data_IF_511676817992
#
_entry.id   IF_511676817992
#
_cell.length_a   1.000
_cell.length_b   1.000
_cell.length_c   1.000
_cell.angle_alpha   90.00
_cell.angle_beta   90.00
_cell.angle_gamma   90.00
#
_symmetry.space_group_name_H-M   'P 1'
#
loop_
_entity.id
_entity.type
_entity.pdbx_description
1 polymer ?
#
# COMPACT_ATOMS: atom_id res chain seq x y z
N UNK A 1 -5.75 -2.35 -11.30
CA UNK A 1 -4.60 -1.43 -10.69
C UNK A 1 -4.62 -1.65 -9.38
N UNK A 2 -3.64 -1.67 -8.71
CA UNK A 2 -3.21 -1.93 -7.20
C UNK A 2 -4.01 -1.04 -6.14
N UNK A 3 -4.13 0.40 -6.85
CA UNK A 3 -4.79 1.22 -5.75
C UNK A 3 -5.95 0.78 -5.60
N UNK A 4 -6.56 0.84 -6.88
CA UNK A 4 -8.42 0.74 -6.99
C UNK A 4 -8.89 -0.27 -6.73
N UNK A 5 -8.11 -1.76 -6.54
CA UNK A 5 -8.48 -2.82 -5.97
C UNK A 5 -8.29 -2.84 -4.15
N UNK A 6 -7.12 -1.77 -3.92
CA UNK A 6 -6.97 -1.46 -2.44
C UNK A 6 -8.08 -0.91 -1.81
N UNK A 7 -8.83 0.32 -2.69
CA UNK A 7 -9.84 1.16 -2.56
C UNK A 7 -11.20 0.03 -2.50
N UNK A 8 -11.24 -0.87 -3.25
CA UNK A 8 -12.27 -1.74 -3.24
C UNK A 8 -12.35 -2.57 -2.11
N UNK A 9 -11.03 -3.66 -1.45
CA UNK A 9 -11.33 -4.13 -0.49
C UNK A 9 -11.37 -3.34 1.03
N UNK A 10 -10.80 -2.26 1.08
CA UNK A 10 -10.80 -1.63 1.90
C UNK A 10 -12.46 -0.68 2.66
N UNK A 11 -13.43 -0.82 1.18
CA UNK A 11 -14.36 -0.49 1.75
C UNK A 11 -15.19 -1.43 1.60
N UNK A 12 -15.25 -2.28 1.74
CA UNK A 12 -15.63 -3.62 1.89
C UNK A 12 -15.62 -4.67 3.33
N UNK A 13 -16.81 -4.68 3.97
CA UNK A 13 -17.13 -4.96 5.61
C UNK A 13 -16.09 -6.18 5.57
N UNK A 14 -16.22 -6.89 4.74
CA UNK A 14 -15.50 -8.95 5.39
C UNK A 14 -14.42 -8.55 4.66
N UNK A 15 -13.60 -7.57 4.05
CA UNK A 15 -11.92 -7.21 3.83
C UNK A 15 -11.35 -5.96 4.39
N UNK A 16 -12.22 -4.99 4.89
CA UNK A 16 -11.87 -3.87 5.36
C UNK A 16 -10.46 -3.73 6.34
N UNK A 17 -10.60 -5.01 7.33
CA UNK A 17 -10.07 -4.87 8.47
C UNK A 17 -8.66 -5.88 7.89
N UNK A 18 -8.41 -6.66 7.00
CA UNK A 18 -6.83 -7.12 6.29
C UNK A 18 -5.84 -5.90 6.09
N UNK A 19 -4.61 -6.01 6.43
CA UNK A 19 -3.95 -5.33 6.17
C UNK A 19 -3.50 -5.55 4.74
N UNK A 20 -2.67 -4.16 3.88
CA UNK A 20 -2.62 -4.25 2.49
C UNK A 20 -1.17 -3.40 2.24
N UNK A 21 -0.02 -4.03 1.51
CA UNK A 21 1.29 -3.60 1.48
C UNK A 21 1.27 -3.66 0.04
N UNK A 22 1.50 -2.37 -0.34
CA UNK A 22 1.41 -1.98 -1.98
C UNK A 22 3.24 -1.99 -2.57
N UNK A 23 3.10 -2.91 -3.21
CA UNK A 23 4.47 -3.19 -3.66
C UNK A 23 4.64 -1.72 -5.22
N UNK A 24 5.30 -0.99 -4.87
CA UNK A 24 5.22 -0.02 -6.04
C UNK A 24 7.01 -0.22 -6.75
N UNK A 25 6.68 0.14 -8.18
CA UNK A 25 7.79 -0.12 -9.13
C UNK A 25 8.50 1.76 -9.02
N UNK A 26 7.77 2.74 -8.54
CA UNK A 26 8.31 4.67 -8.83
C UNK A 26 9.06 4.44 -7.26
N UNK A 27 10.09 3.65 -7.21
CA UNK A 27 11.29 4.19 -5.93
C UNK A 27 11.45 5.67 -5.19
N UNK A 28 10.41 6.65 -5.51
CA UNK A 28 10.69 7.73 -4.55
C UNK A 28 9.19 8.50 -4.58
N UNK A 29 7.90 7.78 -4.92
CA UNK A 29 7.35 9.33 -6.16
C UNK A 29 5.84 8.59 -5.62
N UNK A 30 5.56 7.42 -4.53
CA UNK A 30 4.66 7.37 -3.53
C UNK A 30 4.05 8.73 -2.97
N UNK A 31 4.59 9.48 -2.83
CA UNK A 31 4.46 10.95 -2.14
C UNK A 31 4.06 12.27 -3.15
N UNK A 32 4.67 11.99 -4.34
CA UNK A 32 5.18 13.03 -5.05
C UNK A 32 4.81 12.94 -6.34
N UNK A 33 4.60 11.56 -6.96
CA UNK A 33 4.09 11.56 -8.34
C UNK A 33 2.75 12.28 -8.40
N UNK A 34 2.15 12.81 -9.65
CA UNK A 34 1.11 13.56 -9.66
C UNK A 34 -0.29 12.93 -9.38
N UNK A 35 -0.29 11.68 -9.03
CA UNK A 35 -1.42 11.00 -8.72
C UNK A 35 -1.99 12.01 -6.95
N UNK A 36 -0.77 12.55 -6.19
CA UNK A 36 -1.31 12.80 -4.99
C UNK A 36 -2.26 13.97 -4.86
N UNK A 37 -3.02 14.26 -5.74
CA UNK A 37 -4.14 15.04 -5.53
C UNK A 37 -5.38 15.05 -6.20
N UNK A 38 -5.11 13.37 -6.88
CA UNK A 38 -6.33 13.26 -7.74
C UNK A 38 -7.56 12.97 -6.71
N UNK A 39 -7.34 11.81 -5.58
CA UNK A 39 -8.71 11.70 -4.41
C UNK A 39 -8.57 10.83 -4.09
N UNK A 40 -7.47 10.96 -2.84
CA UNK A 40 -7.19 10.23 -1.73
C UNK A 40 -6.99 8.67 -1.30
N UNK A 41 -7.03 8.33 -2.25
CA UNK A 41 -6.52 6.76 -2.71
C UNK A 41 -4.89 6.34 -2.39
N UNK A 42 -4.20 7.00 -2.02
CA UNK A 42 -2.92 6.69 -1.18
C UNK A 42 -2.78 6.84 -0.17
N UNK A 43 -3.39 6.81 0.80
CA UNK A 43 -4.32 6.65 2.31
C UNK A 43 -4.49 5.44 2.39
N UNK A 44 -5.08 4.57 2.00
CA UNK A 44 -5.82 3.05 2.29
C UNK A 44 -5.49 1.97 2.37
N UNK A 45 -4.00 1.86 2.09
CA UNK A 45 -2.89 1.04 2.56
C UNK A 45 -1.83 0.61 3.63
N UNK A 46 -1.75 0.24 4.06
CA UNK A 46 -1.23 0.43 5.94
C UNK A 46 0.42 -0.26 5.46
N UNK A 47 0.63 0.39 4.19
CA UNK A 47 2.57 0.01 3.75
C UNK A 47 2.70 0.20 2.42
N UNK A 48 3.49 0.78 2.15
CA UNK A 48 4.32 0.88 0.61
C UNK A 48 5.65 0.50 0.34
N UNK A 49 6.39 -0.28 -0.64
CA UNK A 49 7.67 -0.88 -0.33
C UNK A 49 7.63 -0.76 -1.55
N UNK A 50 9.12 -0.27 -2.37
CA UNK A 50 9.44 0.05 -3.35
C UNK A 50 9.91 -1.23 -4.10
N UNK A 51 9.58 -1.30 -4.99
CA UNK A 51 10.51 -2.42 -6.24
C UNK A 51 12.18 -2.55 -6.51
N UNK A 52 12.80 -3.27 -6.83
CA UNK A 52 12.72 -4.85 -5.87
C UNK A 52 12.54 -4.55 -4.80
N UNK A 53 11.98 -5.62 -3.81
CA UNK A 53 12.13 -5.88 -2.36
C UNK A 53 13.00 -6.94 -1.45
N UNK A 54 13.75 -6.71 -0.99
CA UNK A 54 14.16 -7.80 -0.17
C UNK A 54 13.13 -8.68 0.80
N UNK A 55 13.48 -9.91 0.53
CA UNK A 55 12.83 -10.29 1.95
C UNK A 55 12.73 -9.99 2.92
N UNK A 56 13.93 -9.43 3.81
CA UNK A 56 13.65 -8.97 4.98
C UNK A 56 13.48 -7.66 5.38
N UNK A 57 13.36 -7.15 4.48
CA UNK A 57 12.65 -5.92 4.78
C UNK A 57 11.04 -5.94 4.46
N UNK A 58 10.66 -6.93 3.55
CA UNK A 58 9.15 -7.38 3.79
C UNK A 58 8.79 -7.94 5.07
N UNK A 59 9.51 -8.67 5.73
CA UNK A 59 9.24 -9.62 6.75
C UNK A 59 9.17 -8.49 7.34
N UNK A 60 10.09 -7.39 8.19
CA UNK A 60 9.82 -6.39 9.26
C UNK A 60 8.32 -5.48 8.82
N UNK A 61 7.94 -5.25 7.46
CA UNK A 61 6.89 -4.67 7.16
C UNK A 61 5.74 -5.19 7.80
N UNK A 62 5.79 -6.60 7.30
CA UNK A 62 4.60 -7.80 7.96
C UNK A 62 4.67 -7.47 9.72
N UNK A 63 5.85 -7.56 10.10
CA UNK A 63 6.11 -7.96 11.34
C UNK A 63 5.10 -6.41 11.93
N UNK A 64 5.46 -4.95 11.78
CA UNK A 64 4.82 -4.18 11.95
C UNK A 64 3.85 -4.07 12.05
N UNK A 65 2.79 -4.66 11.01
CA UNK A 65 1.77 -4.25 10.96
C UNK A 65 0.69 -5.05 12.06
N UNK A 66 1.48 -6.25 12.59
CA UNK A 66 1.09 -7.37 13.46
C UNK A 66 1.84 -6.87 14.92
N UNK A 67 2.38 -6.05 15.55
CA UNK A 67 2.69 -5.90 16.65
C UNK A 67 1.77 -4.73 16.94
#
# INVERSE_FOLDING_TARGET
DGYVLCGELKREAGTRDIPVILLTAVGEAVPTTSYTHADGMATEADDYIPKPVDTATLVRSIERLFS
#
